data_IF_977909281762
#
_entry.id   IF_977909281762
#
_cell.length_a   1.000
_cell.length_b   1.000
_cell.length_c   1.000
_cell.angle_alpha   90.00
_cell.angle_beta   90.00
_cell.angle_gamma   90.00
#
_symmetry.space_group_name_H-M   'P 1'
#
loop_
_entity.id
_entity.type
_entity.pdbx_description
1 polymer ?
#
# COMPACT_ATOMS: atom_id res chain seq x y z
N UNK A 1 -19.88 -42.36 25.07
CA UNK A 1 -18.67 -41.60 23.75
C UNK A 1 -19.72 -41.20 22.77
N UNK A 2 -20.63 -40.84 22.56
CA UNK A 2 -21.16 -39.17 21.74
C UNK A 2 -21.45 -38.08 22.73
N UNK A 3 -21.20 -37.94 23.68
CA UNK A 3 -21.30 -36.87 24.78
C UNK A 3 -19.81 -35.60 24.58
N UNK A 4 -18.86 -36.55 24.33
CA UNK A 4 -17.75 -35.97 24.81
C UNK A 4 -17.42 -34.91 23.10
N UNK A 5 -17.71 -36.04 22.20
CA UNK A 5 -17.23 -35.22 20.31
C UNK A 5 -17.83 -33.68 20.45
N UNK A 6 -19.14 -33.87 20.73
CA UNK A 6 -20.52 -32.62 20.79
C UNK A 6 -19.68 -31.56 21.05
N UNK A 7 -19.38 -31.82 22.90
CA UNK A 7 -18.89 -30.74 23.23
C UNK A 7 -17.36 -29.83 22.85
N UNK A 8 -16.84 -30.93 22.75
CA UNK A 8 -15.55 -30.09 21.63
C UNK A 8 -15.80 -29.86 20.25
N UNK A 9 -16.72 -30.09 19.21
CA UNK A 9 -16.96 -29.36 18.38
C UNK A 9 -17.76 -28.15 18.79
N UNK A 10 -18.51 -27.99 19.62
CA UNK A 10 -19.14 -26.55 20.37
C UNK A 10 -18.10 -25.60 21.08
N UNK A 11 -17.41 -26.12 21.88
CA UNK A 11 -16.46 -25.28 21.98
C UNK A 11 -15.25 -24.84 20.77
N UNK A 12 -15.03 -25.48 19.88
CA UNK A 12 -14.41 -24.95 18.63
C UNK A 12 -14.79 -23.93 18.01
N UNK A 13 -16.40 -24.28 17.37
CA UNK A 13 -17.50 -23.61 16.70
C UNK A 13 -17.31 -22.14 17.49
N UNK A 14 -17.87 -22.08 18.68
CA UNK A 14 -18.16 -20.83 19.49
C UNK A 14 -16.98 -19.98 19.69
N UNK A 15 -15.57 -20.72 19.95
CA UNK A 15 -13.88 -20.15 19.96
C UNK A 15 -13.77 -19.36 18.39
N UNK A 16 -13.74 -19.86 18.01
CA UNK A 16 -13.79 -19.56 16.24
C UNK A 16 -14.68 -18.43 15.61
N UNK A 17 -16.14 -18.68 16.39
CA UNK A 17 -16.71 -17.78 15.93
C UNK A 17 -16.66 -16.50 16.90
N UNK A 18 -16.29 -16.29 18.04
CA UNK A 18 -15.70 -15.40 18.86
C UNK A 18 -14.42 -14.26 18.58
N UNK A 19 -13.61 -15.21 17.97
CA UNK A 19 -12.26 -14.31 17.73
C UNK A 19 -12.87 -14.31 15.92
N UNK A 20 -13.56 -14.89 15.30
CA UNK A 20 -14.09 -13.81 14.14
C UNK A 20 -14.58 -12.29 14.62
N UNK A 21 -15.78 -12.61 15.13
CA UNK A 21 -15.85 -11.52 15.88
C UNK A 21 -15.15 -10.22 16.35
N UNK A 22 -14.24 -10.82 16.77
CA UNK A 22 -13.69 -9.82 17.85
C UNK A 22 -12.29 -9.00 16.02
N UNK A 23 -11.97 -10.34 15.49
CA UNK A 23 -11.33 -9.36 14.30
C UNK A 23 -12.21 -8.42 13.28
N UNK A 24 -13.27 -9.01 12.96
CA UNK A 24 -14.12 -7.68 12.27
C UNK A 24 -14.29 -6.61 12.74
N UNK A 25 -14.65 -6.75 14.06
CA UNK A 25 -14.60 -5.45 15.34
C UNK A 25 -13.56 -4.98 15.46
N UNK A 26 -11.92 -5.04 15.46
CA UNK A 26 -10.56 -4.62 15.34
C UNK A 26 -11.04 -3.69 13.74
N UNK A 27 -11.00 -4.31 12.77
CA UNK A 27 -11.12 -3.85 11.25
C UNK A 27 -11.98 -3.04 11.36
N UNK A 28 -13.15 -2.61 11.80
CA UNK A 28 -14.22 -2.38 11.96
C UNK A 28 -13.76 -0.27 12.69
N UNK A 29 -12.82 -0.56 14.09
CA UNK A 29 -12.26 0.05 14.61
C UNK A 29 -11.12 1.06 13.91
N UNK A 30 -10.55 0.24 12.70
CA UNK A 30 -9.09 1.17 12.57
C UNK A 30 -10.18 1.85 11.14
N UNK A 31 -10.82 1.58 10.55
CA UNK A 31 -11.66 1.85 9.10
C UNK A 31 -12.39 3.64 8.85
N UNK A 32 -12.41 3.96 10.48
CA UNK A 32 -12.80 5.79 10.28
C UNK A 32 -11.73 6.34 10.62
N UNK A 33 -10.06 5.84 10.53
CA UNK A 33 -9.40 6.10 10.41
C UNK A 33 -8.69 6.10 9.42
N UNK A 34 -8.64 5.41 8.55
CA UNK A 34 -8.43 5.55 7.16
C UNK A 34 -9.03 6.04 6.20
N UNK A 35 -10.71 6.20 6.63
CA UNK A 35 -11.51 7.04 5.66
C UNK A 35 -11.27 8.45 6.17
N UNK A 36 -11.10 8.68 7.22
CA UNK A 36 -11.14 10.43 7.49
C UNK A 36 -9.31 10.62 7.10
N UNK A 37 -8.33 9.88 6.93
CA UNK A 37 -7.26 9.95 6.19
C UNK A 37 -6.88 10.30 4.80
N UNK A 38 -8.35 9.49 4.09
CA UNK A 38 -8.20 9.15 2.62
C UNK A 38 -9.47 10.78 2.55
N UNK A 39 -10.06 10.89 3.61
CA UNK A 39 -11.13 11.93 3.04
C UNK A 39 -10.63 13.72 3.29
N UNK A 40 -9.43 13.45 4.08
CA UNK A 40 -8.59 14.53 4.21
C UNK A 40 -7.37 14.59 2.72
N UNK A 41 -7.30 14.17 2.14
CA UNK A 41 -6.67 14.19 0.71
C UNK A 41 -7.68 14.90 -0.69
N UNK A 42 -8.69 14.37 -0.34
CA UNK A 42 -9.80 15.23 -1.32
C UNK A 42 -9.70 16.46 -0.96
N UNK A 43 -9.31 17.40 -0.15
CA UNK A 43 -9.37 18.31 0.54
C UNK A 43 -8.15 18.96 0.16
N UNK A 44 -6.81 18.33 -0.13
CA UNK A 44 -5.32 18.81 -0.58
C UNK A 44 -5.78 19.94 -1.90
N UNK A 45 -4.96 21.08 -1.78
CA UNK A 45 -5.04 21.53 -2.76
C UNK A 45 -4.34 21.02 -4.32
N UNK A 46 -4.66 20.62 -5.40
CA UNK A 46 -3.46 19.91 -6.36
C UNK A 46 -2.75 21.72 -7.15
N UNK A 47 -1.46 21.16 -7.00
CA UNK A 47 -0.95 22.21 -7.67
C UNK A 47 0.13 22.23 -8.59
N UNK A 48 -0.34 22.99 -9.40
CA UNK A 48 0.59 23.19 -10.90
C UNK A 48 1.42 24.30 -11.08
N UNK A 49 1.99 24.30 -12.14
CA UNK A 49 2.93 25.82 -12.15
C UNK A 49 2.52 27.04 -11.74
N UNK A 50 1.54 27.30 -12.08
CA UNK A 50 -0.08 28.23 -11.87
C UNK A 50 0.03 28.64 -10.74
N UNK A 51 -0.08 28.09 -9.40
CA UNK A 51 -0.69 27.57 -8.00
C UNK A 51 0.61 27.41 -7.06
N UNK A 52 1.71 26.84 -7.79
CA UNK A 52 2.69 26.19 -7.37
C UNK A 52 3.72 27.60 -6.60
N UNK A 53 3.31 28.99 -6.56
CA UNK A 53 4.05 30.01 -6.00
C UNK A 53 3.49 30.60 -4.93
N UNK A 54 2.07 30.72 -5.53
CA UNK A 54 0.90 31.24 -4.82
C UNK A 54 0.62 30.32 -3.49
N UNK A 55 1.04 29.70 -3.07
CA UNK A 55 0.52 28.86 -1.90
C UNK A 55 1.56 29.32 -0.46
N UNK A 56 1.49 29.10 0.81
CA UNK A 56 2.23 29.32 1.79
C UNK A 56 3.01 27.99 2.18
N UNK A 57 4.27 28.49 2.63
CA UNK A 57 5.15 26.86 3.15
C UNK A 57 4.65 26.91 4.14
N UNK A 58 4.74 25.14 4.28
CA UNK A 58 4.24 24.24 5.30
C UNK A 58 2.97 24.26 4.73
N UNK A 59 2.49 24.22 3.70
CA UNK A 59 1.26 23.73 3.13
C UNK A 59 1.42 22.09 2.91
N UNK A 60 0.88 21.39 2.79
CA UNK A 60 0.28 19.77 2.65
C UNK A 60 -0.60 20.08 1.06
N UNK A 61 -0.06 19.35 0.26
CA UNK A 61 -0.38 19.90 -1.03
C UNK A 61 -0.18 18.39 -1.75
N UNK A 62 -1.01 18.10 -2.92
CA UNK A 62 -0.51 17.74 -4.01
C UNK A 62 0.04 18.10 -5.15
N UNK A 63 0.79 17.74 -5.35
CA UNK A 63 1.91 17.67 -6.66
C UNK A 63 1.96 17.00 -7.80
N UNK A 64 1.42 17.55 -8.78
CA UNK A 64 1.26 16.58 -10.11
C UNK A 64 2.41 17.41 -11.26
N UNK A 65 3.54 16.14 -11.60
CA UNK A 65 4.67 16.46 -12.50
C UNK A 65 4.84 15.22 -13.10
N UNK A 66 6.13 15.96 -13.61
CA UNK A 66 7.13 14.33 -14.37
C UNK A 66 8.49 14.37 -14.04
N UNK A 67 8.60 13.32 -14.04
CA UNK A 67 10.19 12.53 -13.02
C UNK A 67 10.95 13.78 -14.41
N UNK A 68 11.94 14.29 -13.77
CA UNK A 68 12.86 15.14 -14.44
C UNK A 68 13.93 14.09 -15.36
N UNK A 69 14.63 14.40 -16.43
CA UNK A 69 15.66 13.43 -17.10
C UNK A 69 16.59 13.86 -16.79
N UNK A 70 16.82 15.25 -15.98
CA UNK A 70 17.66 15.71 -14.94
C UNK A 70 18.23 14.33 -14.47
N UNK A 71 17.49 13.58 -13.47
CA UNK A 71 17.67 12.95 -12.04
C UNK A 71 18.78 11.92 -12.55
N UNK A 72 19.54 11.35 -11.69
CA UNK A 72 20.51 10.47 -12.04
C UNK A 72 19.71 8.91 -12.07
N UNK A 73 19.81 8.13 -12.56
CA UNK A 73 19.91 6.99 -13.18
C UNK A 73 20.62 6.27 -11.88
N UNK A 74 20.00 4.65 -11.42
CA UNK A 74 20.61 3.93 -10.65
C UNK A 74 20.19 2.11 -12.07
N UNK A 75 20.30 1.24 -11.20
CA UNK A 75 19.97 0.18 -12.17
C UNK A 75 18.44 0.07 -12.83
N UNK A 76 18.97 -0.50 -14.27
CA UNK A 76 18.13 -0.26 -14.98
C UNK A 76 16.46 0.32 -15.31
N UNK A 77 17.71 1.91 -15.47
CA UNK A 77 17.43 3.14 -15.96
C UNK A 77 15.87 3.52 -14.75
N UNK A 78 16.33 3.11 -13.46
CA UNK A 78 15.06 3.90 -12.50
C UNK A 78 15.80 4.99 -11.85
N UNK A 79 15.29 5.94 -11.30
CA UNK A 79 15.06 7.22 -10.55
C UNK A 79 15.05 6.68 -9.08
N UNK A 80 13.95 5.56 -9.18
CA UNK A 80 13.77 5.29 -7.45
C UNK A 80 13.08 4.24 -7.80
N UNK A 81 13.46 3.29 -6.78
CA UNK A 81 12.55 1.99 -6.95
C UNK A 81 12.71 1.11 -5.77
N UNK A 82 12.06 0.01 -5.35
CA UNK A 82 11.99 -1.07 -4.76
C UNK A 82 12.15 -2.03 -5.33
N UNK A 83 13.38 -2.82 -4.70
CA UNK A 83 13.91 -4.02 -5.03
C UNK A 83 13.40 -5.10 -3.98
N UNK A 84 12.58 -6.70 -4.56
CA UNK A 84 12.56 -7.33 -3.94
C UNK A 84 13.23 -8.91 -4.44
N UNK A 85 13.33 -9.45 -3.46
CA UNK A 85 13.95 -10.92 -3.83
C UNK A 85 13.17 -12.02 -3.73
N UNK A 86 12.91 -13.27 -4.51
CA UNK A 86 12.21 -13.88 -4.33
C UNK A 86 13.30 -15.18 -3.46
N UNK A 87 12.15 -15.75 -2.67
CA UNK A 87 13.07 -16.86 -1.21
C UNK A 87 11.89 -17.67 -1.09
N UNK A 88 11.51 -18.00 -2.74
CA UNK A 88 11.00 -19.59 -2.82
C UNK A 88 9.65 -19.30 -2.74
N UNK A 89 8.95 -20.62 -2.76
CA UNK A 89 7.36 -20.64 -2.45
C UNK A 89 6.85 -21.43 -0.84
N UNK A 90 5.64 -20.92 -0.70
CA UNK A 90 5.42 -21.00 0.14
C UNK A 90 4.20 -22.61 -0.21
N UNK A 91 4.40 -23.61 0.39
CA UNK A 91 3.56 -24.63 0.10
C UNK A 91 2.52 -24.14 1.81
N UNK A 92 0.95 -24.21 1.66
CA UNK A 92 0.22 -24.13 2.20
C UNK A 92 -0.98 -25.02 1.96
N UNK A 93 -0.98 -25.54 3.11
CA UNK A 93 -1.73 -26.28 3.41
C UNK A 93 -3.62 -26.50 3.21
N UNK A 94 -4.28 -27.24 2.53
CA UNK A 94 -5.26 -27.84 1.88
C UNK A 94 -5.87 -26.65 0.65
N UNK A 95 -4.77 -25.82 0.49
CA UNK A 95 -5.49 -24.75 -0.60
C UNK A 95 -4.04 -25.18 -1.59
N UNK A 96 -3.78 -25.65 -2.73
CA UNK A 96 -2.94 -26.30 -3.57
C UNK A 96 -2.33 -24.43 -4.44
N UNK A 97 -2.87 -23.59 -3.71
CA UNK A 97 -1.97 -22.16 -4.44
C UNK A 97 -0.49 -22.05 -3.40
N UNK A 98 0.18 -22.50 -4.57
CA UNK A 98 1.97 -21.94 -4.30
C UNK A 98 1.88 -20.62 -4.64
N UNK A 99 2.39 -20.08 -2.67
CA UNK A 99 2.48 -18.63 -2.36
C UNK A 99 3.86 -17.92 -3.15
N UNK A 100 4.25 -17.64 -3.83
CA UNK A 100 5.68 -16.85 -3.83
C UNK A 100 6.22 -16.35 -2.94
N UNK A 101 7.10 -16.44 -2.27
CA UNK A 101 7.91 -15.45 -1.15
C UNK A 101 8.35 -14.30 -1.65
N UNK A 102 8.11 -12.84 -1.56
CA UNK A 102 9.28 -11.97 -2.04
C UNK A 102 9.61 -11.21 -0.88
N UNK A 103 10.61 -11.21 -0.49
CA UNK A 103 11.09 -10.31 0.67
C UNK A 103 11.45 -8.94 0.02
N UNK A 104 11.55 -7.39 0.81
CA UNK A 104 12.15 -6.80 0.42
C UNK A 104 13.62 -6.81 0.65
N UNK A 105 14.29 -6.40 -0.42
CA UNK A 105 15.89 -6.38 -0.41
C UNK A 105 17.00 -5.09 -0.30
N UNK A 106 16.53 -4.30 -1.06
CA UNK A 106 16.88 -2.53 -1.51
C UNK A 106 15.82 -2.21 -2.00
N UNK A 107 15.64 -0.41 -1.36
CA UNK A 107 15.22 0.56 -1.61
C UNK A 107 15.95 1.92 -2.10
N UNK A 108 15.66 2.08 -2.80
CA UNK A 108 16.33 3.52 -3.44
C UNK A 108 15.26 4.71 -3.65
N UNK A 109 15.49 5.73 -2.97
CA UNK A 109 14.63 6.95 -3.12
C UNK A 109 15.41 8.48 -2.94
N UNK A 110 15.74 8.87 -3.80
CA UNK A 110 16.66 10.17 -3.77
C UNK A 110 15.94 11.38 -3.57
N UNK A 111 16.95 12.25 -3.47
CA UNK A 111 16.32 13.76 -4.01
C UNK A 111 15.84 13.46 -5.73
N UNK A 112 14.77 13.99 -6.15
CA UNK A 112 14.20 14.01 -7.24
C UNK A 112 14.42 15.34 -7.99
N UNK A 113 14.28 15.82 -9.36
CA UNK A 113 13.42 16.58 -9.61
C UNK A 113 12.45 16.14 -10.22
N UNK A 114 11.11 17.55 -9.95
CA UNK A 114 10.07 16.84 -11.23
C UNK A 114 9.68 18.59 -11.97
N UNK A 115 9.04 18.03 -13.35
CA UNK A 115 8.78 19.00 -14.25
C UNK A 115 7.34 19.34 -14.01
N UNK A 116 7.09 20.35 -13.48
CA UNK A 116 5.70 20.78 -12.78
C UNK A 116 5.29 22.01 -14.03
N UNK A 117 4.75 21.41 -14.97
CA UNK A 117 3.75 22.42 -16.08
C UNK A 117 4.95 23.56 -16.73
N UNK A 118 5.99 22.72 -16.48
CA UNK A 118 7.52 23.59 -17.62
C UNK A 118 8.11 23.90 -16.45
N UNK A 119 7.99 23.93 -14.99
CA UNK A 119 8.88 24.54 -14.21
C UNK A 119 9.48 23.30 -13.45
N UNK A 120 10.53 23.54 -12.57
CA UNK A 120 11.11 22.70 -12.06
C UNK A 120 10.46 22.79 -10.67
N UNK A 121 10.81 21.42 -9.64
CA UNK A 121 10.53 21.55 -8.52
C UNK A 121 11.55 20.49 -7.72
N UNK A 122 12.14 20.70 -6.76
CA UNK A 122 12.66 19.53 -6.12
C UNK A 122 11.79 19.18 -4.87
N UNK A 123 12.01 17.44 -5.17
CA UNK A 123 11.71 16.59 -3.97
C UNK A 123 12.87 16.50 -2.88
N UNK A 124 12.99 17.19 -1.58
CA UNK A 124 14.00 17.12 -0.94
C UNK A 124 14.79 16.30 0.06
N UNK A 125 13.51 15.20 0.11
CA UNK A 125 14.23 14.18 1.44
C UNK A 125 14.39 12.86 0.73
N UNK A 126 14.76 11.55 1.20
CA UNK A 126 14.94 10.23 0.76
C UNK A 126 14.07 9.28 1.50
N UNK A 127 12.98 9.97 2.01
CA UNK A 127 12.63 8.67 2.99
C UNK A 127 10.99 8.59 2.68
N UNK A 128 10.51 9.42 1.68
CA UNK A 128 9.33 8.94 1.04
C UNK A 128 8.96 7.54 0.56
N UNK A 129 7.79 6.89 0.78
CA UNK A 129 7.38 6.16 0.20
C UNK A 129 6.71 5.83 -1.07
N UNK A 130 7.13 4.69 -2.44
CA UNK A 130 6.66 4.61 -3.61
C UNK A 130 5.58 3.69 -3.60
N UNK A 131 4.50 4.81 -4.46
CA UNK A 131 3.16 3.90 -4.69
C UNK A 131 2.82 3.93 -5.97
N UNK A 132 2.27 2.61 -5.94
CA UNK A 132 1.70 2.01 -7.72
C UNK A 132 2.46 2.50 -8.52
N UNK A 133 3.94 2.37 -8.38
CA UNK A 133 5.02 2.64 -9.32
C UNK A 133 4.66 1.60 -10.24
N UNK A 134 4.64 2.61 -11.76
CA UNK A 134 4.06 2.22 -12.80
C UNK A 134 5.62 1.27 -13.91
N UNK A 135 7.02 1.23 -13.59
CA UNK A 135 7.79 0.34 -14.26
C UNK A 135 8.33 -0.96 -12.97
N UNK A 136 8.55 -1.68 -14.04
CA UNK A 136 8.66 -2.99 -13.39
C UNK A 136 10.15 -3.60 -14.30
N UNK A 137 11.06 -4.54 -13.51
CA UNK A 137 12.13 -5.02 -14.54
C UNK A 137 12.03 -6.50 -13.37
N UNK A 138 12.23 -7.43 -14.26
CA UNK A 138 12.84 -8.69 -12.90
C UNK A 138 14.05 -9.04 -14.06
N UNK A 139 15.04 -9.82 -13.09
CA UNK A 139 16.37 -10.11 -13.29
C UNK A 139 16.14 -11.42 -14.49
N UNK A 140 15.34 -12.69 -14.48
CA UNK A 140 14.88 -13.59 -15.05
C UNK A 140 13.74 -13.86 -14.97
N UNK A 141 13.02 -14.28 -16.35
CA UNK A 141 11.95 -15.17 -16.51
C UNK A 141 11.61 -16.42 -15.83
N UNK A 142 12.51 -17.49 -15.26
CA UNK A 142 12.48 -18.12 -14.42
C UNK A 142 12.84 -17.66 -12.91
N UNK A 143 11.80 -18.29 -11.71
CA UNK A 143 11.94 -17.86 -10.52
C UNK A 143 12.46 -18.63 -9.98
N UNK A 144 13.85 -18.75 -9.45
CA UNK A 144 15.09 -19.38 -9.16
C UNK A 144 15.19 -18.70 -7.86
N UNK A 145 15.39 -19.64 -6.36
CA UNK A 145 16.03 -19.14 -5.53
C UNK A 145 17.48 -20.77 -5.01
N UNK A 146 18.59 -19.82 -4.75
CA UNK A 146 19.34 -20.38 -4.70
C UNK A 146 19.56 -20.31 -3.10
N UNK A 147 19.38 -21.59 -2.04
CA UNK A 147 19.81 -21.66 -0.52
C UNK A 147 21.30 -21.72 -0.10
N UNK A 148 22.30 -21.64 -1.00
CA UNK A 148 23.21 -22.03 -0.98
C UNK A 148 24.08 -20.52 -0.98
N UNK A 149 23.83 -19.57 -1.86
CA UNK A 149 24.45 -18.63 -1.89
C UNK A 149 23.59 -17.37 -1.79
N UNK A 150 22.46 -17.41 -0.90
CA UNK A 150 21.20 -17.12 -0.43
C UNK A 150 20.81 -15.92 -1.42
N UNK A 151 20.74 -16.29 -2.70
CA UNK A 151 20.24 -15.12 -3.43
C UNK A 151 19.37 -15.92 -4.44
N UNK A 152 18.37 -14.64 -4.84
CA UNK A 152 17.29 -15.23 -5.79
C UNK A 152 17.08 -14.43 -7.11
N UNK A 153 15.90 -14.64 -7.93
CA UNK A 153 15.89 -14.00 -9.05
C UNK A 153 14.93 -12.47 -8.31
N UNK A 154 15.44 -11.39 -8.68
CA UNK A 154 15.19 -9.84 -7.88
C UNK A 154 14.23 -9.44 -9.00
N UNK A 155 13.23 -9.00 -8.57
CA UNK A 155 12.54 -7.76 -9.51
C UNK A 155 12.96 -6.36 -8.75
N UNK A 156 12.33 -5.09 -9.25
CA UNK A 156 12.77 -3.76 -9.21
C UNK A 156 11.43 -3.03 -10.16
N UNK A 157 10.61 -2.38 -8.65
CA UNK A 157 9.81 -1.51 -8.84
C UNK A 157 9.51 -0.46 -8.65
N UNK A 158 9.32 0.36 -9.61
CA UNK A 158 9.74 2.13 -9.02
C UNK A 158 9.72 2.81 -10.81
N UNK A 159 10.30 4.16 -10.76
CA UNK A 159 10.13 5.19 -11.58
C UNK A 159 10.85 5.13 -12.14
N UNK A 160 11.16 5.71 -13.66
CA UNK A 160 12.26 5.91 -14.70
C UNK A 160 12.09 7.52 -15.28
N UNK A 161 12.78 8.07 -15.84
CA UNK A 161 12.57 9.80 -16.53
C UNK A 161 11.26 9.91 -17.19
N UNK A 162 10.86 11.06 -17.21
CA UNK A 162 9.57 11.29 -17.80
C UNK A 162 8.15 10.52 -17.40
N UNK A 163 7.79 9.83 -16.26
CA UNK A 163 7.18 9.02 -15.73
C UNK A 163 6.47 10.20 -15.48
N UNK A 164 5.21 9.81 -15.03
CA UNK A 164 3.71 10.79 -14.49
C UNK A 164 3.85 10.60 -13.43
N UNK A 165 4.27 11.40 -12.46
CA UNK A 165 3.89 11.09 -10.62
C UNK A 165 2.82 12.20 -10.02
N UNK A 166 2.09 11.59 -9.19
CA UNK A 166 1.44 12.45 -7.78
C UNK A 166 2.26 12.64 -6.56
N UNK A 167 2.84 13.98 -6.26
CA UNK A 167 3.60 13.53 -5.01
C UNK A 167 2.58 14.38 -3.75
N UNK A 168 2.58 13.95 -2.59
CA UNK A 168 1.70 14.13 -1.73
C UNK A 168 3.14 14.59 -0.42
N UNK A 169 3.02 15.91 -0.05
CA UNK A 169 3.67 16.00 1.22
C UNK A 169 3.76 18.11 0.91
N UNK A 170 4.79 17.95 2.22
CA UNK A 170 4.80 19.64 2.24
C UNK A 170 5.28 20.40 1.92
N UNK A 171 5.11 21.73 1.31
CA UNK A 171 5.70 22.70 0.59
C UNK A 171 6.58 23.65 1.61
N UNK A 172 8.27 23.44 1.01
CA UNK A 172 9.22 24.46 1.61
C UNK A 172 9.71 25.43 1.58
N UNK A 173 9.90 26.55 1.43
CA UNK A 173 10.39 27.82 0.99
C UNK A 173 9.90 28.53 0.31
N UNK A 174 10.25 29.24 -0.68
CA UNK A 174 9.68 30.42 -1.57
C UNK A 174 10.17 30.96 -2.45
N UNK A 175 9.27 31.36 -3.61
CA UNK A 175 9.41 31.63 -4.85
C UNK A 175 10.60 30.53 -6.03
N UNK A 176 11.84 31.04 -5.95
CA UNK A 176 12.68 30.00 -7.02
C UNK A 176 13.04 28.52 -6.51
N UNK A 177 13.39 28.59 -4.92
CA UNK A 177 13.78 27.93 -3.76
C UNK A 177 12.76 27.00 -3.16
N UNK A 178 11.65 26.85 -3.65
CA UNK A 178 10.50 25.90 -3.19
C UNK A 178 10.70 24.39 -3.48
N UNK A 179 11.16 24.00 -2.90
CA UNK A 179 10.68 22.52 -2.55
C UNK A 179 9.74 21.71 -2.17
N UNK A 180 9.59 20.21 -2.16
CA UNK A 180 8.52 19.17 -1.28
C UNK A 180 9.28 18.74 -0.58
N UNK A 181 8.82 18.24 0.70
CA UNK A 181 8.73 17.28 1.24
C UNK A 181 7.93 16.14 1.43
N UNK A 182 8.38 15.22 0.64
CA UNK A 182 7.25 14.17 0.20
C UNK A 182 7.33 13.40 1.30
N UNK A 183 5.92 13.32 1.01
CA UNK A 183 5.42 11.57 2.34
C UNK A 183 5.39 10.55 1.42
N UNK A 184 4.26 10.05 0.32
CA UNK A 184 4.38 9.94 -1.09
C UNK A 184 4.21 10.25 -2.68
N UNK A 185 5.24 9.55 -3.12
CA UNK A 185 5.21 9.07 -4.57
C UNK A 185 4.62 8.29 -5.34
N UNK A 186 3.49 8.65 -6.17
CA UNK A 186 2.29 8.01 -6.46
C UNK A 186 2.62 7.95 -8.26
N UNK A 187 2.52 6.75 -8.96
CA UNK A 187 2.71 6.63 -10.08
C UNK A 187 1.00 6.96 -10.66
N UNK A 188 1.07 8.12 -11.46
CA UNK A 188 -0.19 8.57 -12.35
C UNK A 188 -0.57 10.08 -11.61
N UNK A 189 -1.61 10.46 -11.36
CA UNK A 189 -2.09 11.93 -11.50
C UNK A 189 -2.30 12.00 -9.98
N UNK A 190 -3.28 12.88 -9.31
CA UNK A 190 -3.24 13.30 -8.07
C UNK A 190 -4.94 12.37 -7.91
N UNK A 191 -5.69 12.45 -8.87
CA UNK A 191 -6.74 11.91 -8.83
C UNK A 191 -6.76 10.43 -9.15
N UNK A 192 -5.70 9.56 -9.53
CA UNK A 192 -5.77 8.30 -9.81
C UNK A 192 -5.19 8.27 -8.12
N UNK A 193 -4.49 8.56 -7.25
CA UNK A 193 -4.10 8.27 -6.34
C UNK A 193 -5.23 8.30 -5.22
N UNK A 194 -6.05 9.46 -5.07
CA UNK A 194 -7.38 9.96 -4.48
C UNK A 194 -8.34 8.59 -4.42
N UNK A 195 -8.16 7.85 -6.20
CA UNK A 195 -9.35 7.09 -6.46
C UNK A 195 -8.98 5.81 -5.91
N UNK A 196 -7.84 5.25 -5.91
CA UNK A 196 -7.47 4.17 -4.79
C UNK A 196 -7.17 3.82 -4.20
N UNK A 197 -7.05 4.94 -3.15
CA UNK A 197 -7.10 5.69 -1.83
C UNK A 197 -8.94 5.12 -1.42
N UNK A 198 -9.59 6.23 -2.22
CA UNK A 198 -11.47 5.81 -1.73
C UNK A 198 -11.40 4.17 -2.19
N UNK A 199 -10.83 3.43 -3.35
CA UNK A 199 -11.32 2.47 -3.80
C UNK A 199 -10.79 1.13 -2.55
N UNK A 200 -9.65 1.74 -1.94
CA UNK A 200 -8.86 0.22 -0.53
C UNK A 200 -9.81 1.02 0.67
N UNK A 201 -10.43 2.13 0.71
CA UNK A 201 -11.56 2.31 1.63
C UNK A 201 -12.88 1.94 1.94
N UNK A 202 -13.55 1.58 0.60
CA UNK A 202 -14.78 0.95 0.44
C UNK A 202 -14.57 -0.43 0.70
N UNK A 203 -13.39 -1.40 0.24
CA UNK A 203 -13.33 -2.60 0.36
C UNK A 203 -13.47 -3.10 1.86
N UNK A 204 -12.52 -2.42 2.67
CA UNK A 204 -12.48 -2.79 4.33
C UNK A 204 -13.81 -3.01 4.92
N UNK A 205 -14.52 -2.21 4.70
CA UNK A 205 -15.75 -2.64 5.81
C UNK A 205 -16.77 -3.97 5.73
N UNK A 206 -16.93 -3.84 4.00
CA UNK A 206 -17.60 -5.44 3.66
C UNK A 206 -16.77 -6.95 4.35
N UNK A 207 -15.59 -6.68 4.30
CA UNK A 207 -14.33 -7.74 5.30
C UNK A 207 -14.96 -7.66 6.40
N UNK A 208 -14.86 -6.59 7.13
CA UNK A 208 -14.96 -6.24 8.55
C UNK A 208 -16.26 -6.80 9.04
N UNK A 209 -17.65 -6.54 8.29
CA UNK A 209 -18.96 -7.18 8.03
C UNK A 209 -19.17 -8.73 7.81
N UNK A 210 -18.46 -9.03 7.05
CA UNK A 210 -18.24 -10.50 7.14
C UNK A 210 -17.75 -11.44 7.94
N UNK A 211 -16.94 -10.78 8.25
CA UNK A 211 -16.39 -11.65 9.68
C UNK A 211 -17.19 -11.68 10.76
N UNK A 212 -17.88 -10.34 10.72
CA UNK A 212 -18.49 -10.34 12.12
C UNK A 212 -20.15 -11.34 11.77
N UNK A 213 -20.82 -11.55 10.75
CA UNK A 213 -21.83 -11.68 10.58
C UNK A 213 -21.69 -13.48 10.42
N UNK A 214 -20.13 -14.19 9.99
CA UNK A 214 -19.78 -15.38 9.98
C UNK A 214 -19.66 -15.62 11.40
N UNK A 215 -18.66 -14.97 12.09
CA UNK A 215 -19.08 -15.23 13.81
C UNK A 215 -20.31 -15.48 14.40
N UNK A 216 -21.06 -14.28 14.01
CA UNK A 216 -22.37 -14.58 14.74
C UNK A 216 -23.17 -15.80 14.43
N UNK A 217 -22.82 -16.52 13.13
CA UNK A 217 -23.62 -17.53 12.73
C UNK A 217 -23.32 -18.83 12.94
N UNK A 218 -21.60 -18.66 13.74
CA UNK A 218 -21.29 -20.13 14.18
C UNK A 218 -21.92 -19.98 15.52
N UNK A 219 -21.54 -18.83 16.17
CA UNK A 219 -22.11 -18.79 16.96
C UNK A 219 -23.36 -19.34 18.20
N UNK A 220 -24.70 -18.55 16.50
CA UNK A 220 -25.68 -19.08 16.80
C UNK A 220 -25.94 -20.52 16.29
N UNK A 221 -25.50 -20.82 15.82
CA UNK A 221 -24.81 -22.61 14.89
C UNK A 221 -24.88 -22.86 16.65
N UNK A 222 -23.84 -22.95 17.47
CA UNK A 222 -23.36 -23.73 18.78
C UNK A 222 -24.47 -23.72 19.68
N UNK A 223 -25.16 -22.49 20.07
CA UNK A 223 -25.82 -22.07 20.66
C UNK A 223 -27.33 -22.63 20.57
N UNK A 224 -27.97 -23.06 19.35
CA UNK A 224 -28.99 -23.43 19.02
C UNK A 224 -29.56 -24.17 19.27
N UNK A 225 -28.59 -25.59 19.93
CA UNK A 225 -29.18 -26.75 21.00
C UNK A 225 -29.35 -26.57 22.11
N UNK A 226 -29.15 -25.05 22.69
CA UNK A 226 -29.48 -25.19 24.19
C UNK A 226 -30.99 -24.36 24.38
N UNK A 227 -31.04 -23.82 23.29
CA UNK A 227 -32.64 -22.85 23.08
C UNK A 227 -33.90 -24.12 23.05
N UNK A 228 -33.23 -25.00 22.73
CA UNK A 228 -34.34 -26.44 22.06
C UNK A 228 -34.44 -27.17 23.26
N UNK A 229 -34.26 -26.84 24.51
CA UNK A 229 -34.38 -27.46 25.69
C UNK A 229 -35.72 -26.55 26.76
#
# INVERSE_FOLDING_TARGET
MRSTKNALWFLGSLGVGLLSIVIGFMNLLEFPTEARASAGLTQLPIVNSRTLNSLPAGSRVFVEGRISARNTVADFDFVAYQREEYRGRRYGGSSFRNREIWRKDEQLTPKLQLSVGGTYLWVSNTNYTLDTAPSFYQTSKTLSWDGATNEGTKRYTGFRHNDTVAVVGILQGSGRSRVIVAEVLHGGSATSYIAAQQQSAQTMPFAGIGFIGFGLLLAGMALWPLLRI
#
